data_IF_926313048702
#
_entry.id   IF_926313048702
#
_cell.length_a   1.000
_cell.length_b   1.000
_cell.length_c   1.000
_cell.angle_alpha   90.00
_cell.angle_beta   90.00
_cell.angle_gamma   90.00
#
_symmetry.space_group_name_H-M   'P 1'
#
loop_
_entity.id
_entity.type
_entity.pdbx_description
1 polymer ?
#
# COMPACT_ATOMS: atom_id res chain seq x y z
N UNK A 1 -38.18 32.55 -15.93
CA UNK A 1 -37.65 32.34 -14.91
C UNK A 1 -36.77 31.29 -15.08
N UNK A 2 -35.45 30.84 -14.48
CA UNK A 2 -34.30 30.29 -15.00
C UNK A 2 -34.32 28.81 -14.83
N UNK A 3 -34.58 27.63 -15.36
CA UNK A 3 -34.20 26.56 -15.14
C UNK A 3 -32.83 26.07 -14.96
N UNK A 4 -32.75 25.38 -13.52
CA UNK A 4 -31.12 24.89 -12.96
C UNK A 4 -30.68 24.10 -13.96
N UNK A 5 -30.23 23.41 -15.06
CA UNK A 5 -29.36 23.04 -15.43
C UNK A 5 -28.66 21.59 -14.55
N UNK A 6 -28.84 21.29 -14.31
CA UNK A 6 -28.34 19.78 -13.43
C UNK A 6 -26.97 19.12 -13.86
N UNK A 7 -25.58 19.72 -13.72
CA UNK A 7 -24.43 19.35 -14.66
C UNK A 7 -24.44 17.54 -14.22
N UNK A 8 -24.23 16.92 -15.45
CA UNK A 8 -23.99 15.79 -15.61
C UNK A 8 -23.08 15.00 -15.12
N UNK A 9 -22.36 14.82 -13.91
CA UNK A 9 -21.06 14.36 -13.60
C UNK A 9 -20.80 13.45 -14.78
N UNK A 10 -20.02 13.51 -15.88
CA UNK A 10 -19.50 12.44 -16.74
C UNK A 10 -18.48 11.68 -16.61
N UNK A 11 -18.88 10.92 -16.31
CA UNK A 11 -17.93 9.30 -15.24
C UNK A 11 -17.43 8.98 -16.33
N UNK A 12 -15.51 9.48 -16.75
CA UNK A 12 -14.85 9.63 -18.09
C UNK A 12 -14.80 7.94 -17.26
N UNK A 13 -15.18 6.66 -18.47
CA UNK A 13 -14.07 5.61 -19.11
C UNK A 13 -13.13 5.97 -19.22
N UNK A 14 -12.13 4.75 -17.98
CA UNK A 14 -10.69 4.80 -18.43
C UNK A 14 -10.34 4.29 -19.64
N UNK A 15 -9.21 4.81 -20.13
CA UNK A 15 -8.93 4.66 -21.16
C UNK A 15 -8.08 2.99 -21.19
N UNK A 16 -8.53 2.14 -22.49
CA UNK A 16 -8.33 0.88 -22.55
C UNK A 16 -6.69 1.26 -23.04
N UNK A 17 -5.76 0.98 -21.76
CA UNK A 17 -4.09 1.23 -22.04
C UNK A 17 -4.21 -0.16 -21.90
N UNK A 18 -2.38 -0.63 -22.33
CA UNK A 18 -1.64 -1.68 -22.03
C UNK A 18 -0.98 -1.44 -20.74
N UNK A 19 -1.37 -0.43 -20.04
CA UNK A 19 -0.65 -0.33 -18.01
C UNK A 19 -1.99 -0.53 -17.65
N UNK A 20 -2.02 -1.30 -16.26
CA UNK A 20 -3.01 -1.30 -15.43
C UNK A 20 -3.45 0.05 -15.07
N UNK A 21 -5.10 0.07 -14.90
CA UNK A 21 -5.48 1.34 -14.71
C UNK A 21 -6.07 1.31 -13.36
N UNK A 22 -5.38 1.83 -12.48
CA UNK A 22 -5.78 1.56 -11.17
C UNK A 22 -6.52 3.47 -10.66
N UNK A 23 -7.58 2.95 -10.22
CA UNK A 23 -8.59 4.65 -10.18
C UNK A 23 -7.93 5.23 -8.97
N UNK A 24 -7.69 4.55 -7.86
CA UNK A 24 -6.96 4.78 -6.49
C UNK A 24 -5.12 5.23 -6.72
N UNK A 25 -4.75 4.84 -7.95
CA UNK A 25 -3.58 5.42 -8.27
C UNK A 25 -3.48 7.21 -9.09
N UNK A 26 -4.79 7.63 -9.24
CA UNK A 26 -4.91 8.83 -10.22
C UNK A 26 -5.84 9.81 -9.35
N UNK A 27 -6.47 8.92 -9.14
CA UNK A 27 -7.97 10.02 -8.70
C UNK A 27 -7.35 10.91 -8.08
N UNK A 28 -7.78 12.12 -7.76
CA UNK A 28 -7.92 13.51 -7.16
C UNK A 28 -8.42 13.53 -5.65
N UNK A 29 -9.51 13.20 -5.97
CA UNK A 29 -10.60 13.38 -5.14
C UNK A 29 -10.07 12.63 -3.72
N UNK A 30 -10.81 13.28 -2.44
CA UNK A 30 -9.83 13.67 -1.31
C UNK A 30 -9.86 12.53 -0.41
N UNK A 31 -10.51 11.64 -0.77
CA UNK A 31 -10.92 10.12 -0.05
C UNK A 31 -9.92 9.14 -0.39
N UNK A 32 -10.17 9.28 -1.79
CA UNK A 32 -8.80 8.49 -2.84
C UNK A 32 -7.48 9.20 -2.64
N UNK A 33 -7.31 9.89 -2.54
CA UNK A 33 -6.03 10.73 -1.94
C UNK A 33 -5.77 10.12 -0.37
N UNK A 34 -6.09 10.36 0.44
CA UNK A 34 -5.79 9.99 1.80
C UNK A 34 -5.74 8.67 1.65
N UNK A 35 -6.49 7.36 1.45
CA UNK A 35 -6.65 6.33 1.04
C UNK A 35 -4.89 6.19 0.01
N UNK A 36 -4.81 6.46 -0.73
CA UNK A 36 -3.49 6.44 -1.36
C UNK A 36 -2.22 6.71 -0.22
N UNK A 37 -2.52 7.32 0.36
CA UNK A 37 -1.10 8.14 1.40
C UNK A 37 -1.38 7.53 2.25
N UNK A 38 -2.57 6.64 2.84
CA UNK A 38 -2.59 5.51 4.02
C UNK A 38 -1.81 4.26 3.59
N UNK A 39 -1.64 4.04 2.35
CA UNK A 39 -1.54 2.34 1.46
C UNK A 39 0.09 2.70 1.34
N UNK A 40 0.22 4.10 1.08
CA UNK A 40 1.70 4.13 1.01
C UNK A 40 2.73 4.13 2.30
N UNK A 41 2.04 5.08 3.18
CA UNK A 41 2.47 4.94 4.40
C UNK A 41 2.98 3.16 4.92
N UNK A 42 1.93 2.66 4.82
CA UNK A 42 2.07 0.92 5.30
C UNK A 42 2.82 0.30 4.63
N UNK A 43 3.51 0.68 3.02
CA UNK A 43 4.25 0.38 2.24
C UNK A 43 6.22 0.74 2.81
N UNK A 44 5.87 2.04 3.55
CA UNK A 44 7.02 2.17 3.92
C UNK A 44 6.98 1.64 5.34
N UNK A 45 5.94 1.26 6.21
CA UNK A 45 6.61 0.88 7.09
C UNK A 45 6.96 -0.71 6.96
N UNK A 46 6.56 -1.37 5.89
CA UNK A 46 6.88 -2.82 5.53
C UNK A 46 8.37 -2.68 5.66
N UNK A 47 9.15 -1.95 4.42
CA UNK A 47 10.21 -1.66 4.18
C UNK A 47 11.21 -1.37 5.00
N UNK A 48 10.63 -0.55 6.50
CA UNK A 48 11.47 0.10 7.60
C UNK A 48 11.33 -1.07 8.24
N UNK A 49 10.61 -2.62 8.08
CA UNK A 49 10.34 -3.31 9.08
C UNK A 49 11.46 -4.63 8.45
N UNK A 50 11.77 -4.72 7.39
CA UNK A 50 12.69 -5.81 6.92
C UNK A 50 13.86 -5.67 7.34
N UNK A 51 14.52 -7.01 8.34
CA UNK A 51 14.67 -7.76 8.34
C UNK A 51 16.63 -7.91 7.74
N UNK A 52 17.66 -7.28 8.33
CA UNK A 52 19.30 -7.74 7.62
C UNK A 52 19.30 -8.70 7.98
N UNK A 53 20.63 -9.56 7.29
CA UNK A 53 20.51 -10.80 6.78
C UNK A 53 21.37 -11.20 8.67
N UNK A 54 21.95 -10.37 8.84
CA UNK A 54 22.60 -10.62 10.33
C UNK A 54 21.20 -10.64 10.85
N UNK A 55 20.19 -9.91 11.17
CA UNK A 55 19.09 -9.65 12.46
C UNK A 55 18.83 -11.46 12.82
N UNK A 56 18.43 -11.65 14.00
CA UNK A 56 18.09 -12.51 14.79
C UNK A 56 16.35 -12.03 14.70
N UNK A 57 15.89 -12.85 13.89
CA UNK A 57 14.50 -12.50 13.60
C UNK A 57 13.45 -12.03 14.36
N UNK A 58 13.15 -13.15 15.27
CA UNK A 58 12.71 -13.38 16.78
C UNK A 58 12.68 -11.59 17.56
N UNK A 59 13.83 -11.44 17.56
CA UNK A 59 14.31 -9.96 18.81
C UNK A 59 13.56 -8.80 17.43
N UNK A 60 13.77 -8.88 16.45
CA UNK A 60 13.68 -7.99 15.34
C UNK A 60 11.94 -7.82 15.69
N UNK A 61 11.53 -8.81 15.39
CA UNK A 61 9.79 -8.90 14.94
C UNK A 61 9.81 -8.12 16.57
N UNK A 62 10.25 -8.72 17.66
CA UNK A 62 10.09 -8.17 18.94
C UNK A 62 10.24 -6.00 19.24
N UNK A 63 10.92 -6.13 18.77
CA UNK A 63 11.26 -4.95 18.49
C UNK A 63 10.00 -3.90 17.41
N UNK A 64 9.87 -4.47 16.88
CA UNK A 64 8.69 -3.84 16.22
C UNK A 64 7.28 -3.71 16.21
N UNK A 65 7.28 -5.02 17.29
CA UNK A 65 5.70 -5.36 18.06
C UNK A 65 5.63 -4.45 18.79
N UNK A 66 6.75 -3.59 19.85
CA UNK A 66 6.87 -2.63 20.64
C UNK A 66 6.53 -1.41 20.17
N UNK A 67 7.18 -1.16 18.94
CA UNK A 67 7.52 0.29 18.57
C UNK A 67 5.80 0.58 18.19
N UNK A 68 4.92 -0.53 17.12
CA UNK A 68 4.41 -0.29 16.71
C UNK A 68 2.87 -0.52 17.84
N UNK A 69 2.95 -0.88 18.46
CA UNK A 69 1.90 -1.12 19.58
C UNK A 69 1.34 -2.54 18.93
N UNK A 70 1.68 -3.37 18.30
CA UNK A 70 0.79 -4.78 17.68
C UNK A 70 1.06 -5.92 18.06
N UNK A 71 0.28 -6.89 18.02
CA UNK A 71 0.70 -8.17 18.43
C UNK A 71 2.18 -8.69 17.76
N UNK A 72 3.13 -9.59 17.90
CA UNK A 72 3.68 -10.62 17.42
C UNK A 72 3.34 -11.20 16.26
N UNK A 73 2.29 -11.47 16.15
CA UNK A 73 1.68 -12.31 15.03
C UNK A 73 1.55 -11.11 13.77
N UNK A 74 1.28 -9.66 14.28
CA UNK A 74 1.00 -9.03 12.99
C UNK A 74 2.63 -8.00 12.76
N UNK A 75 3.60 -7.72 13.53
CA UNK A 75 4.72 -7.66 13.26
C UNK A 75 5.34 -8.71 12.71
N UNK A 76 5.62 -10.25 12.97
CA UNK A 76 5.30 -10.74 11.53
C UNK A 76 5.63 -10.81 10.32
N UNK A 77 4.06 -10.01 9.94
CA UNK A 77 3.62 -9.91 8.90
C UNK A 77 4.56 -9.11 8.16
N UNK A 78 4.86 -7.38 8.49
CA UNK A 78 5.71 -6.03 8.35
C UNK A 78 7.09 -6.70 7.67
N UNK A 79 7.72 -7.95 9.14
CA UNK A 79 8.59 -8.36 8.38
C UNK A 79 8.77 -9.39 7.37
N UNK A 80 8.10 -10.23 7.09
CA UNK A 80 7.77 -11.31 6.05
C UNK A 80 7.38 -10.59 4.57
N UNK A 81 6.61 -9.70 4.64
CA UNK A 81 6.50 -8.44 3.55
C UNK A 81 7.50 -7.78 3.17
N UNK A 82 8.58 -7.07 4.28
CA UNK A 82 9.94 -6.64 3.80
C UNK A 82 10.59 -7.76 3.18
N UNK A 83 10.86 -8.88 3.51
CA UNK A 83 11.78 -9.61 2.69
C UNK A 83 11.03 -10.30 1.59
N UNK A 84 10.22 -10.61 1.47
CA UNK A 84 9.39 -10.51 0.27
C UNK A 84 9.45 -9.77 -1.12
N UNK A 85 9.56 -8.15 -0.47
CA UNK A 85 9.58 -7.14 -1.45
C UNK A 85 11.09 -7.17 -1.84
N UNK A 86 11.84 -7.16 -1.01
CA UNK A 86 13.66 -7.35 -1.36
C UNK A 86 13.94 -8.60 -2.02
N UNK A 87 12.81 -9.90 -1.68
CA UNK A 87 13.25 -10.35 -3.08
C UNK A 87 12.65 -10.69 -4.19
N UNK A 88 11.51 -9.78 -4.69
CA UNK A 88 10.95 -9.87 -5.74
C UNK A 88 10.66 -7.92 -6.10
N UNK A 89 12.09 -7.53 -6.57
CA UNK A 89 11.64 -5.98 -6.40
C UNK A 89 10.55 -5.74 -7.65
N UNK A 90 10.54 -5.88 -8.92
CA UNK A 90 9.20 -5.77 -9.51
C UNK A 90 7.87 -5.46 -9.05
N UNK A 91 7.37 -6.36 -8.28
CA UNK A 91 6.26 -6.30 -7.27
C UNK A 91 6.11 -5.15 -6.03
N UNK A 92 7.48 -5.10 -5.63
CA UNK A 92 8.01 -3.67 -5.06
C UNK A 92 7.10 -2.64 -5.58
N UNK A 93 8.18 -2.15 -6.79
CA UNK A 93 7.80 -1.12 -7.87
C UNK A 93 6.13 -1.08 -7.84
N UNK A 94 5.97 -2.12 -8.30
CA UNK A 94 4.12 -1.69 -8.52
C UNK A 94 3.81 -1.51 -7.29
N UNK A 95 3.88 -1.54 -6.37
CA UNK A 95 3.31 -1.33 -4.95
C UNK A 95 3.35 -0.01 -4.81
N UNK A 96 4.46 0.75 -5.17
CA UNK A 96 4.72 2.05 -5.26
C UNK A 96 3.68 3.06 -5.70
N UNK A 97 2.69 2.57 -6.34
CA UNK A 97 1.53 3.38 -6.87
C UNK A 97 0.46 3.57 -6.06
N UNK A 98 0.57 3.05 -5.03
CA UNK A 98 0.07 3.10 -3.86
C UNK A 98 -1.43 3.05 -3.68
N UNK A 99 -2.03 1.90 -5.09
CA UNK A 99 -3.46 1.32 -5.05
C UNK A 99 -3.79 0.11 -4.28
N UNK A 100 -2.56 -0.26 -3.47
CA UNK A 100 -2.61 -1.74 -2.80
C UNK A 100 -2.49 -0.88 -1.40
N UNK A 101 -3.84 -1.84 -0.71
CA UNK A 101 -3.53 -1.52 0.81
C UNK A 101 -2.51 -2.40 1.38
N UNK A 102 -2.23 -2.63 2.88
CA UNK A 102 -1.80 -3.52 3.79
C UNK A 102 -1.80 -5.27 3.65
N UNK A 103 -3.01 -5.21 3.47
CA UNK A 103 -3.62 -6.34 3.27
C UNK A 103 -3.09 -7.14 1.75
N UNK A 104 -2.90 -6.44 0.95
CA UNK A 104 -2.61 -6.96 -0.21
C UNK A 104 -0.75 -7.25 -0.03
N UNK A 105 -0.36 -5.98 0.32
CA UNK A 105 0.56 -6.32 0.39
C UNK A 105 1.35 -7.16 1.11
N UNK A 106 0.74 -7.90 2.82
CA UNK A 106 0.73 -8.91 3.06
C UNK A 106 0.42 -10.58 2.92
N UNK A 107 -0.40 -10.12 1.37
CA UNK A 107 -0.67 -11.27 0.74
C UNK A 107 0.35 -12.12 -0.47
N UNK A 108 1.51 -11.28 -0.82
CA UNK A 108 2.42 -11.62 -1.51
C UNK A 108 2.96 -12.76 -0.69
N UNK A 109 3.28 -12.66 0.60
CA UNK A 109 4.30 -13.57 1.48
C UNK A 109 3.32 -14.98 1.75
#
# INVERSE_FOLDING_TARGET
MTTTLTTANTVTRPPDTAEPYYRLACSDDPLTATSRALNLTHLTMVEQSTPTPDDLVPDHVSKIAVRFGISKVVATNYADAGLMLQAFPRIHELLRCGAFSIRHIQQVT
#
